data_IF_215570366022
#
_entry.id   IF_215570366022
#
_cell.length_a   1.000
_cell.length_b   1.000
_cell.length_c   1.000
_cell.angle_alpha   90.00
_cell.angle_beta   90.00
_cell.angle_gamma   90.00
#
_symmetry.space_group_name_H-M   'P 1'
#
loop_
_entity.id
_entity.type
_entity.pdbx_description
1 polymer ?
#
# COMPACT_ATOMS: atom_id res chain seq x y z
N UNK A 1 -7.26 12.38 24.67
CA UNK A 1 -7.36 11.83 23.47
C UNK A 1 -6.94 12.66 22.14
N UNK A 2 -5.13 12.04 21.58
CA UNK A 2 -5.55 12.62 20.37
C UNK A 2 -6.82 12.45 19.42
N UNK A 3 -6.62 13.20 18.55
CA UNK A 3 -7.54 12.90 17.28
C UNK A 3 -7.30 11.87 16.44
N UNK A 4 -8.08 10.91 16.39
CA UNK A 4 -7.94 9.69 15.31
C UNK A 4 -7.60 10.37 13.96
N UNK A 5 -8.60 11.52 13.59
CA UNK A 5 -8.11 12.13 11.83
C UNK A 5 -6.82 12.65 12.03
N UNK A 6 -5.92 13.47 12.94
CA UNK A 6 -5.25 14.10 13.09
C UNK A 6 -4.24 13.08 12.78
N UNK A 7 -4.12 12.00 13.98
CA UNK A 7 -3.17 10.90 14.19
C UNK A 7 -2.69 10.10 12.75
N UNK A 8 -4.23 10.12 12.24
CA UNK A 8 -3.85 9.27 10.57
C UNK A 8 -3.32 10.04 9.76
N UNK A 9 -3.64 11.53 9.84
CA UNK A 9 -2.93 12.65 9.01
C UNK A 9 -1.37 12.81 9.23
N UNK A 10 -1.16 12.43 10.83
CA UNK A 10 0.10 12.19 11.28
C UNK A 10 0.90 10.90 10.58
N UNK A 11 -0.07 10.22 10.79
CA UNK A 11 0.51 8.70 10.13
C UNK A 11 1.34 8.70 8.78
N UNK A 12 0.37 9.39 7.68
CA UNK A 12 0.13 9.39 6.82
C UNK A 12 1.51 10.40 6.13
N UNK A 13 2.02 10.92 6.70
CA UNK A 13 3.11 12.15 6.95
C UNK A 13 4.08 11.15 6.89
N UNK A 14 4.47 10.85 8.36
CA UNK A 14 5.74 10.12 8.82
C UNK A 14 6.05 8.67 7.64
N UNK A 15 4.86 8.17 6.83
CA UNK A 15 4.80 7.16 6.21
C UNK A 15 5.25 7.44 4.21
N UNK A 16 4.92 8.83 3.94
CA UNK A 16 5.12 9.82 3.39
C UNK A 16 6.74 10.07 3.42
N UNK A 17 7.07 10.43 4.12
CA UNK A 17 8.81 10.72 4.55
C UNK A 17 9.54 9.11 4.46
N UNK A 18 9.11 8.36 4.99
CA UNK A 18 10.05 6.86 4.89
C UNK A 18 10.20 6.82 3.66
N UNK A 19 9.18 6.39 2.58
CA UNK A 19 9.04 5.57 1.42
C UNK A 19 10.18 6.84 0.83
N UNK A 20 9.68 8.22 0.73
CA UNK A 20 10.59 9.16 -0.14
C UNK A 20 11.99 8.79 0.50
N UNK A 21 12.20 8.67 1.69
CA UNK A 21 14.48 8.71 2.13
C UNK A 21 14.15 7.17 1.79
N UNK A 22 13.65 5.77 1.81
CA UNK A 22 14.14 4.60 1.64
C UNK A 22 14.53 4.52 0.21
N UNK A 23 13.22 5.55 -0.64
CA UNK A 23 13.31 5.43 -2.00
C UNK A 23 14.51 6.13 -2.80
N UNK A 24 15.17 6.89 -2.22
CA UNK A 24 16.74 7.84 -2.13
C UNK A 24 17.51 7.22 -2.21
N UNK A 25 17.59 6.29 -1.08
CA UNK A 25 18.74 5.47 -0.45
C UNK A 25 18.74 4.42 -1.24
N UNK A 26 17.81 4.01 -1.58
CA UNK A 26 17.68 2.30 -2.59
C UNK A 26 18.03 2.74 -4.24
N UNK A 27 17.81 4.12 -4.55
CA UNK A 27 17.61 4.11 -5.51
C UNK A 27 19.38 5.18 -6.01
N UNK A 28 19.47 5.96 -4.96
CA UNK A 28 20.65 7.07 -5.30
C UNK A 28 21.83 6.34 -4.85
N UNK A 29 22.03 6.27 -3.68
CA UNK A 29 22.84 5.24 -2.70
C UNK A 29 23.33 4.43 -3.04
N UNK A 30 21.92 2.84 -3.49
CA UNK A 30 22.17 1.56 -3.84
C UNK A 30 22.80 1.61 -5.20
N UNK A 31 22.68 2.51 -6.06
CA UNK A 31 22.98 3.18 -7.30
C UNK A 31 22.35 1.96 -8.24
N UNK A 32 20.83 1.98 -7.70
CA UNK A 32 20.20 0.87 -8.22
C UNK A 32 18.93 1.54 -9.47
N UNK A 33 19.14 0.93 -10.86
CA UNK A 33 18.39 1.86 -12.31
C UNK A 33 16.86 1.70 -11.78
N UNK A 34 16.30 2.96 -11.90
CA UNK A 34 15.28 3.46 -12.05
C UNK A 34 14.58 3.20 -13.30
N UNK A 35 13.20 2.80 -12.87
CA UNK A 35 12.53 2.51 -13.94
C UNK A 35 11.12 3.29 -13.82
N UNK A 36 10.58 3.43 -15.28
CA UNK A 36 9.51 4.88 -15.12
C UNK A 36 8.10 3.68 -15.00
N UNK A 37 7.42 4.14 -13.63
CA UNK A 37 6.39 3.05 -13.51
C UNK A 37 5.12 3.71 -13.77
N UNK A 38 5.18 4.97 -14.48
CA UNK A 38 3.97 5.75 -15.53
C UNK A 38 3.82 4.69 -16.47
N UNK A 39 5.15 4.03 -16.91
CA UNK A 39 5.15 3.37 -18.43
C UNK A 39 3.82 2.23 -17.90
N UNK A 40 3.64 1.08 -19.38
CA UNK A 40 2.61 0.07 -18.88
C UNK A 40 3.34 -0.96 -17.91
N UNK A 41 2.93 -2.06 -17.72
CA UNK A 41 3.36 -2.88 -16.87
C UNK A 41 4.18 -3.72 -17.48
N UNK A 42 4.06 -4.33 -18.54
CA UNK A 42 5.03 -5.03 -19.92
C UNK A 42 6.27 -4.07 -20.01
N UNK A 43 6.26 -2.87 -19.45
CA UNK A 43 7.50 -2.29 -19.73
C UNK A 43 8.35 -2.35 -18.44
N UNK A 44 8.07 -2.63 -17.40
CA UNK A 44 8.29 -3.05 -15.69
C UNK A 44 9.20 -4.26 -16.01
N UNK A 45 10.43 -4.32 -15.48
CA UNK A 45 11.01 -5.65 -15.00
C UNK A 45 10.17 -6.40 -13.98
N UNK A 46 9.41 -7.68 -13.87
CA UNK A 46 9.26 -8.23 -12.75
C UNK A 46 10.35 -8.31 -11.54
N UNK A 47 12.16 -8.48 -11.51
CA UNK A 47 12.85 -8.93 -11.40
C UNK A 47 12.98 -7.22 -10.68
N UNK A 48 12.90 -6.53 -10.92
CA UNK A 48 12.99 -5.22 -10.60
C UNK A 48 11.78 -4.39 -9.56
N UNK A 49 10.48 -5.10 -9.59
CA UNK A 49 9.85 -5.42 -8.51
C UNK A 49 10.14 -5.86 -7.23
N UNK A 50 10.20 -6.87 -7.86
CA UNK A 50 10.82 -8.41 -6.84
C UNK A 50 11.97 -7.87 -5.74
N UNK A 51 13.26 -7.22 -6.45
CA UNK A 51 14.22 -6.57 -5.45
C UNK A 51 14.39 -5.36 -4.64
N UNK A 52 13.00 -4.72 -5.02
CA UNK A 52 12.69 -3.52 -4.57
C UNK A 52 11.81 -4.04 -3.22
N UNK A 53 10.93 -5.00 -3.56
CA UNK A 53 10.21 -5.32 -2.40
C UNK A 53 11.30 -6.13 -1.37
N UNK A 54 11.95 -7.02 -1.76
CA UNK A 54 12.77 -7.32 -0.81
C UNK A 54 13.50 -6.67 0.17
N UNK A 55 14.58 -5.86 -0.85
CA UNK A 55 15.25 -4.55 0.20
C UNK A 55 14.17 -3.70 1.06
N UNK A 56 12.72 -3.30 0.57
CA UNK A 56 11.92 -2.90 1.38
C UNK A 56 11.44 -3.62 2.82
N UNK A 57 11.52 -4.83 2.59
CA UNK A 57 10.97 -5.69 3.73
C UNK A 57 12.37 -6.20 4.80
N UNK A 58 13.34 -5.71 4.47
CA UNK A 58 14.55 -5.79 4.96
C UNK A 58 14.47 -4.93 6.00
N UNK A 59 14.77 -3.25 5.12
CA UNK A 59 15.00 -2.31 5.72
C UNK A 59 13.73 -1.69 6.88
N UNK A 60 12.76 -1.47 6.54
CA UNK A 60 11.03 -1.19 6.60
C UNK A 60 11.15 -1.08 8.47
N UNK A 61 11.97 -1.63 9.12
CA UNK A 61 11.18 -1.78 10.60
C UNK A 61 12.57 -0.51 11.41
N UNK A 62 13.63 -0.16 10.23
CA UNK A 62 14.72 0.81 10.97
C UNK A 62 14.20 1.74 10.72
N UNK A 63 13.73 1.95 9.20
CA UNK A 63 12.64 3.73 9.02
C UNK A 63 11.67 3.97 10.40
N UNK A 64 11.04 2.72 10.22
CA UNK A 64 9.86 3.31 11.25
C UNK A 64 10.20 3.61 12.68
N UNK A 65 11.42 2.61 13.06
CA UNK A 65 11.96 3.14 14.52
C UNK A 65 12.10 4.37 14.82
N UNK A 66 12.54 5.11 13.77
CA UNK A 66 12.83 6.67 13.99
C UNK A 66 11.42 7.68 13.29
N UNK A 67 10.34 7.21 13.08
CA UNK A 67 9.05 7.99 12.72
C UNK A 67 8.56 8.06 13.91
N UNK A 68 7.97 9.46 13.46
CA UNK A 68 7.11 9.75 15.21
C UNK A 68 5.55 9.21 14.72
N UNK A 69 5.39 8.13 15.00
CA UNK A 69 3.79 7.49 15.09
C UNK A 69 3.53 6.72 16.92
N UNK A 70 4.22 7.27 17.37
CA UNK A 70 3.98 6.92 19.02
C UNK A 70 2.72 7.42 18.97
N UNK A 71 1.74 6.35 20.01
CA UNK A 71 0.53 6.11 20.06
C UNK A 71 -0.45 6.25 19.34
N UNK A 72 0.11 5.87 17.84
CA UNK A 72 -1.06 5.54 16.67
C UNK A 72 -1.00 4.05 16.68
N UNK A 73 -2.15 3.32 16.66
CA UNK A 73 -2.34 2.13 16.53
C UNK A 73 -2.76 1.76 14.96
N UNK A 74 -1.66 1.58 14.60
CA UNK A 74 -1.99 0.78 12.83
C UNK A 74 -0.88 -0.37 12.39
N UNK A 75 -1.66 -1.07 11.50
CA UNK A 75 -0.72 -2.45 10.89
C UNK A 75 -0.50 -1.98 9.91
N UNK A 76 1.32 -2.79 9.77
CA UNK A 76 1.81 -2.21 8.37
C UNK A 76 1.86 -3.91 7.59
N UNK A 77 2.15 -3.84 6.38
CA UNK A 77 2.74 -4.98 5.54
C UNK A 77 3.82 -4.68 4.61
N UNK A 78 4.86 -5.39 4.20
CA UNK A 78 5.38 -5.56 2.99
C UNK A 78 4.74 -7.11 1.86
N UNK A 79 4.13 -6.66 1.06
CA UNK A 79 3.78 -7.26 -0.42
C UNK A 79 4.67 -8.84 -0.36
N UNK A 80 3.97 -10.18 0.00
CA UNK A 80 4.90 -11.35 -0.71
C UNK A 80 5.14 -10.88 -1.85
N UNK A 81 6.13 -11.97 -2.29
CA UNK A 81 6.39 -12.13 -3.86
C UNK A 81 5.59 -12.93 -4.64
N UNK A 82 5.10 -13.87 -3.90
CA UNK A 82 4.10 -14.56 -4.38
C UNK A 82 2.87 -13.96 -5.06
N UNK A 83 2.25 -13.12 -3.86
CA UNK A 83 1.18 -12.11 -4.37
C UNK A 83 1.59 -11.14 -5.00
N UNK A 84 2.87 -10.62 -5.46
CA UNK A 84 2.98 -9.52 -6.22
C UNK A 84 3.16 -10.53 -7.65
N UNK A 85 3.67 -11.77 -7.37
CA UNK A 85 3.96 -12.65 -9.22
C UNK A 85 2.53 -13.05 -9.49
N UNK A 86 1.42 -12.90 -8.60
CA UNK A 86 0.12 -13.19 -8.80
C UNK A 86 -0.65 -12.23 -9.44
N UNK A 87 -0.88 -11.31 -8.87
CA UNK A 87 -0.96 -9.65 -9.31
C UNK A 87 -0.58 -9.30 -10.89
N UNK A 88 1.00 -9.35 -11.13
CA UNK A 88 1.14 -9.03 -11.78
C UNK A 88 0.92 -9.83 -13.43
N UNK A 89 1.02 -11.18 -12.79
CA UNK A 89 0.52 -12.32 -14.16
C UNK A 89 -0.71 -12.12 -14.95
N UNK A 90 -1.56 -11.72 -13.41
CA UNK A 90 -2.99 -11.62 -13.98
C UNK A 90 -3.68 -10.20 -14.64
N UNK A 91 -2.46 -9.08 -14.34
CA UNK A 91 -2.92 -8.23 -15.00
C UNK A 91 -2.48 -8.07 -16.58
N UNK A 92 -0.72 -8.30 -17.04
CA UNK A 92 -0.18 -8.87 -17.68
C UNK A 92 -0.84 -9.53 -18.86
N UNK A 93 -2.06 -10.60 -18.89
CA UNK A 93 -3.36 -11.09 -19.18
C UNK A 93 -4.61 -10.52 -19.69
N UNK A 94 -4.59 -9.41 -19.01
CA UNK A 94 -5.31 -8.20 -19.34
C UNK A 94 -5.16 -7.10 -21.40
N UNK A 95 -6.65 -7.39 -21.64
CA UNK A 95 -6.34 -6.62 -22.69
C UNK A 95 -5.95 -5.10 -22.28
N UNK A 96 -6.21 -4.54 -21.62
CA UNK A 96 -6.20 -2.76 -21.10
C UNK A 96 -4.72 -3.09 -20.50
N UNK A 97 -3.71 -2.32 -21.10
CA UNK A 97 -2.59 -1.86 -20.36
C UNK A 97 -2.43 -0.86 -19.62
N UNK A 98 -2.39 -1.14 -18.10
CA UNK A 98 -2.19 0.00 -17.37
C UNK A 98 -0.71 0.55 -16.89
N UNK A 99 -0.69 1.60 -16.00
CA UNK A 99 0.51 1.80 -15.79
C UNK A 99 1.15 1.07 -14.37
N UNK A 100 2.31 0.92 -14.73
CA UNK A 100 2.88 -0.19 -13.57
C UNK A 100 2.40 0.13 -11.82
N UNK A 101 2.51 1.67 -11.92
CA UNK A 101 2.02 2.22 -10.47
C UNK A 101 0.62 2.51 -10.30
N UNK A 102 -0.05 1.65 -11.17
CA UNK A 102 -1.37 2.10 -10.84
C UNK A 102 -1.65 0.62 -10.30
N UNK A 103 -0.90 -0.64 -10.64
CA UNK A 103 -0.93 -2.30 -10.09
C UNK A 103 0.17 -2.27 -8.96
N UNK A 104 1.19 -1.89 -9.06
CA UNK A 104 1.85 -2.45 -8.23
C UNK A 104 2.25 -1.03 -7.15
N UNK A 105 1.25 -0.45 -6.59
CA UNK A 105 0.67 0.53 -5.71
C UNK A 105 0.43 -0.28 -4.23
N UNK A 106 0.68 -1.25 -3.89
CA UNK A 106 0.52 -2.01 -2.59
C UNK A 106 1.86 -2.70 -2.09
N UNK A 107 2.80 -2.49 -3.05
CA UNK A 107 4.23 -3.02 -1.96
C UNK A 107 4.40 -3.03 -0.53
N UNK A 108 3.61 -1.86 -0.35
CA UNK A 108 3.96 -1.02 1.15
C UNK A 108 2.22 -0.91 1.36
N UNK A 109 1.56 -1.80 2.66
CA UNK A 109 0.34 -0.93 2.87
C UNK A 109 0.49 -0.77 4.40
N UNK A 110 -0.30 0.12 4.63
CA UNK A 110 -0.96 0.34 6.31
C UNK A 110 -2.29 0.19 6.42
N UNK A 111 -2.17 0.30 7.98
CA UNK A 111 -3.65 0.18 8.11
C UNK A 111 -4.14 0.55 9.50
N UNK A 112 -5.03 1.27 9.20
CA UNK A 112 -6.12 1.71 10.43
C UNK A 112 -6.99 1.75 10.65
N UNK A 113 -7.69 1.82 12.45
CA UNK A 113 -9.09 1.05 12.56
C UNK A 113 -9.61 1.80 13.46
N UNK A 114 -10.38 2.46 12.91
CA UNK A 114 -11.00 3.97 13.54
C UNK A 114 -12.54 3.96 13.95
N UNK A 115 -13.25 4.68 14.74
CA UNK A 115 -14.35 4.68 15.07
C UNK A 115 -15.19 5.15 13.66
N UNK A 116 -16.17 4.71 12.98
CA UNK A 116 -17.17 4.88 12.18
C UNK A 116 -17.13 6.72 12.15
N UNK A 117 -17.37 7.70 13.12
CA UNK A 117 -17.47 9.26 12.93
C UNK A 117 -16.09 9.60 12.49
N UNK A 118 -14.67 9.06 12.98
CA UNK A 118 -13.65 9.51 11.97
C UNK A 118 -13.02 9.16 10.50
N UNK A 119 -13.94 7.83 10.12
CA UNK A 119 -13.97 6.74 8.79
C UNK A 119 -14.88 8.46 8.40
N UNK A 120 -15.46 8.74 8.64
CA UNK A 120 -16.53 9.58 7.92
C UNK A 120 -15.66 10.74 7.63
N UNK A 121 -15.23 11.36 8.47
CA UNK A 121 -14.52 12.95 8.95
C UNK A 121 -13.71 12.91 7.43
N UNK A 122 -12.86 11.65 7.70
CA UNK A 122 -11.64 11.51 7.08
C UNK A 122 -12.21 11.00 5.22
N UNK A 123 -12.95 10.81 5.01
CA UNK A 123 -14.18 10.74 3.78
C UNK A 123 -14.55 11.94 3.09
N UNK A 124 -14.58 13.51 4.33
CA UNK A 124 -14.54 14.21 3.51
C UNK A 124 -13.33 15.03 3.27
N UNK A 125 -12.38 14.34 3.50
CA UNK A 125 -10.81 15.08 3.97
C UNK A 125 -10.27 14.79 2.57
N UNK A 126 -10.65 13.75 2.08
CA UNK A 126 -10.14 12.94 0.83
C UNK A 126 -9.31 14.03 -0.57
N UNK A 127 -10.25 14.83 -0.85
CA UNK A 127 -10.00 16.11 -2.11
C UNK A 127 -8.85 16.59 -1.52
N UNK A 128 -8.67 17.20 -0.21
CA UNK A 128 -7.50 17.98 0.72
C UNK A 128 -6.13 17.28 0.30
N UNK A 129 -6.04 16.10 0.63
CA UNK A 129 -5.10 15.24 0.95
C UNK A 129 -4.18 14.93 -0.38
N UNK A 130 -4.93 15.29 -2.18
CA UNK A 130 -4.54 15.32 -3.14
C UNK A 130 -3.50 16.30 -2.94
N UNK A 131 -3.64 17.39 -2.22
CA UNK A 131 -2.71 18.46 -2.40
C UNK A 131 -1.58 18.47 -1.09
N UNK A 132 -2.28 17.84 0.04
CA UNK A 132 -1.50 18.12 1.11
C UNK A 132 -0.60 16.46 1.46
N UNK A 133 -1.33 15.52 1.25
CA UNK A 133 -0.06 14.13 1.01
C UNK A 133 -0.07 13.23 -0.31
N UNK A 134 -0.62 14.26 -1.24
CA UNK A 134 -0.18 13.41 -2.33
C UNK A 134 -1.18 12.27 -3.00
N UNK A 135 -2.14 12.13 -2.21
CA UNK A 135 -2.87 11.56 -2.39
C UNK A 135 -3.33 10.92 -3.83
N UNK A 136 -3.30 10.03 -4.83
CA UNK A 136 -3.32 9.79 -6.20
C UNK A 136 -4.66 9.39 -6.68
N UNK A 137 -5.50 8.33 -5.65
CA UNK A 137 -6.68 7.76 -5.63
C UNK A 137 -7.06 7.15 -4.48
N UNK A 138 -8.65 7.09 -4.34
CA UNK A 138 -9.22 6.08 -3.22
C UNK A 138 -10.45 5.46 -3.84
N UNK A 139 -10.55 3.80 -3.20
CA UNK A 139 -11.93 3.85 -3.37
C UNK A 139 -12.28 2.82 -2.25
N UNK A 140 -13.69 2.52 -2.22
CA UNK A 140 -14.19 1.82 -1.48
C UNK A 140 -14.25 0.54 -1.28
N UNK A 141 -13.99 -0.18 -1.18
CA UNK A 141 -13.97 -1.65 -0.90
C UNK A 141 -14.87 -2.58 -0.43
N UNK A 142 -15.73 -2.99 -1.15
CA UNK A 142 -17.10 -3.71 -0.32
C UNK A 142 -17.26 -4.49 -1.50
N UNK A 143 -16.76 -5.91 -0.83
CA UNK A 143 -16.37 -7.04 -1.33
C UNK A 143 -16.38 -8.37 -0.60
N UNK A 144 -17.19 -9.58 -0.43
CA UNK A 144 -16.72 -10.92 -0.20
C UNK A 144 -16.74 -10.96 1.70
N UNK A 145 -17.41 -9.67 1.85
CA UNK A 145 -17.75 -9.30 3.08
C UNK A 145 -16.58 -8.43 3.54
N UNK A 146 -15.80 -7.73 3.18
CA UNK A 146 -14.49 -6.75 3.23
C UNK A 146 -15.50 -5.54 3.14
N UNK A 147 -15.07 -4.14 4.22
CA UNK A 147 -15.59 -3.34 4.10
C UNK A 147 -14.41 -2.09 4.18
N UNK A 148 -13.74 -1.63 3.57
CA UNK A 148 -12.90 -0.68 3.82
C UNK A 148 -12.47 0.67 2.61
N UNK A 149 -11.45 1.61 2.93
CA UNK A 149 -11.70 2.72 2.29
C UNK A 149 -9.69 2.32 2.02
N UNK A 150 -9.68 2.21 0.74
CA UNK A 150 -8.23 2.19 -0.05
C UNK A 150 -7.45 3.38 -0.53
N UNK A 151 -6.76 3.79 -0.07
CA UNK A 151 -6.05 5.06 -0.61
C UNK A 151 -4.86 4.82 -0.99
N UNK A 152 -4.00 5.23 -2.12
CA UNK A 152 -3.08 5.00 -2.60
C UNK A 152 -2.36 6.50 -2.71
N UNK A 153 -1.07 6.71 -2.13
CA UNK A 153 -0.30 7.62 -1.91
C UNK A 153 0.81 7.41 -3.10
N UNK A 154 0.92 8.70 -3.60
CA UNK A 154 2.09 9.18 -4.75
C UNK A 154 3.72 9.07 -3.61
N UNK A 155 5.12 8.55 -4.55
CA UNK A 155 6.14 8.87 -3.99
C UNK A 155 6.98 9.32 -4.46
N UNK A 156 7.10 10.83 -4.45
CA UNK A 156 8.07 12.18 -4.66
C UNK A 156 7.95 12.05 -6.38
N UNK A 157 8.50 10.75 -7.00
CA UNK A 157 8.29 10.57 -8.23
C UNK A 157 7.84 9.52 -9.20
N UNK A 158 7.91 9.44 -10.31
CA UNK A 158 6.90 8.33 -11.18
C UNK A 158 8.14 7.06 -11.05
N UNK A 159 9.65 7.20 -10.95
CA UNK A 159 10.61 6.28 -10.85
C UNK A 159 10.58 5.75 -9.33
N UNK A 160 9.35 5.83 -8.10
CA UNK A 160 9.75 5.66 -6.68
C UNK A 160 7.96 4.76 -7.01
N UNK A 161 8.52 3.70 -6.05
CA UNK A 161 6.48 2.81 -5.71
C UNK A 161 5.67 3.61 -4.86
N UNK A 162 4.76 3.69 -5.14
CA UNK A 162 3.05 4.30 -4.20
C UNK A 162 3.71 3.47 -3.21
N UNK A 163 2.12 3.62 -2.07
CA UNK A 163 2.08 3.04 -0.89
C UNK A 163 0.30 3.15 -0.79
N UNK A 164 0.17 2.04 0.23
CA UNK A 164 -1.29 2.09 0.34
C UNK A 164 -1.59 2.33 2.06
N UNK A 165 -3.00 3.03 2.12
CA UNK A 165 -3.35 3.12 3.11
C UNK A 165 -4.75 2.31 3.10
N UNK A 166 -5.07 1.44 4.36
CA UNK A 166 -6.27 1.03 4.83
C UNK A 166 -6.66 1.47 5.68
N UNK A 167 -7.86 2.29 5.67
CA UNK A 167 -9.36 2.62 6.75
C UNK A 167 -9.93 2.17 6.80
N UNK A 168 -10.30 1.15 8.04
CA UNK A 168 -11.49 0.35 7.94
C UNK A 168 -11.78 0.61 9.65
N UNK A 169 -13.33 0.45 9.49
CA UNK A 169 -14.41 0.96 10.74
C UNK A 169 -13.92 0.25 11.85
N UNK A 170 -14.22 0.42 13.03
CA UNK A 170 -13.82 -0.39 13.86
C UNK A 170 -15.16 -1.78 14.28
N UNK A 171 -16.37 -1.07 14.10
CA UNK A 171 -17.45 -2.12 13.88
C UNK A 171 -16.88 -3.20 12.27
N UNK A 172 -16.26 -3.09 11.65
CA UNK A 172 -15.80 -4.13 10.20
C UNK A 172 -14.82 -4.60 10.68
N UNK A 173 -14.23 -4.07 11.57
CA UNK A 173 -12.61 -4.90 11.55
C UNK A 173 -12.77 -6.63 11.97
N UNK A 174 -13.85 -6.91 12.49
CA UNK A 174 -13.99 -8.62 12.80
C UNK A 174 -14.07 -9.36 11.79
N UNK A 175 -15.15 -8.77 10.86
CA UNK A 175 -15.56 -8.89 9.49
C UNK A 175 -14.36 -9.48 8.69
N UNK A 176 -13.59 -8.06 8.55
CA UNK A 176 -12.34 -7.84 7.60
C UNK A 176 -11.75 -8.66 7.80
N UNK A 177 -11.16 -8.82 8.96
CA UNK A 177 -10.38 -10.40 9.52
C UNK A 177 -10.55 -11.29 8.76
N UNK A 178 -11.85 -11.94 9.27
CA UNK A 178 -12.27 -13.54 8.85
C UNK A 178 -12.04 -13.24 7.05
N UNK A 179 -13.05 -12.34 6.37
CA UNK A 179 -12.94 -12.56 5.00
C UNK A 179 -11.28 -12.46 4.25
N UNK A 180 -10.17 -11.43 4.96
CA UNK A 180 -8.63 -11.76 4.83
C UNK A 180 -8.74 -13.21 4.87
N UNK A 181 -8.78 -13.97 6.04
CA UNK A 181 -8.32 -15.01 6.10
C UNK A 181 -8.75 -16.56 5.14
N UNK A 182 -10.50 -16.16 5.12
CA UNK A 182 -10.90 -16.97 4.02
C UNK A 182 -9.89 -16.60 2.20
N UNK A 183 -9.97 -15.19 1.88
CA UNK A 183 -9.21 -14.94 0.80
C UNK A 183 -7.67 -15.81 0.34
N UNK A 184 -7.05 -15.64 2.14
CA UNK A 184 -5.83 -16.27 1.73
C UNK A 184 -5.88 -18.07 1.64
N UNK A 185 -6.63 -18.30 2.40
CA UNK A 185 -6.89 -20.06 2.08
C UNK A 185 -7.33 -20.11 0.90
N UNK A 186 -8.49 -19.57 0.14
CA UNK A 186 -8.11 -20.03 -1.13
C UNK A 186 -7.02 -19.78 -2.19
N UNK A 187 -6.42 -18.59 -1.91
CA UNK A 187 -5.43 -18.52 -2.64
C UNK A 187 -4.05 -19.86 -2.44
N UNK A 188 -3.80 -20.40 -1.33
CA UNK A 188 -2.98 -21.64 -0.99
C UNK A 188 -3.63 -22.56 -1.93
N UNK A 189 -5.00 -22.27 -1.61
CA UNK A 189 -5.96 -23.92 -2.07
C UNK A 189 -5.28 -23.96 -3.71
N UNK A 190 -5.56 -22.97 -3.88
CA UNK A 190 -5.57 -22.95 -5.65
C UNK A 190 -4.06 -22.78 -5.86
N UNK A 191 -3.29 -22.31 -5.37
CA UNK A 191 -1.86 -22.57 -5.59
C UNK A 191 -1.60 -24.26 -5.46
N UNK A 192 -1.91 -24.99 -4.48
CA UNK A 192 -1.45 -26.36 -4.19
C UNK A 192 -2.05 -27.39 -5.11
N UNK A 193 -3.36 -26.86 -5.86
CA UNK A 193 -3.85 -27.54 -7.49
C UNK A 193 -3.08 -27.60 -8.40
N UNK A 194 -2.19 -26.47 -8.78
CA UNK A 194 -1.55 -26.52 -9.61
C UNK A 194 0.08 -26.11 -9.69
N UNK A 195 -0.15 -27.15 -8.68
CA UNK A 195 1.65 -27.72 -8.46
C UNK A 195 1.59 -28.83 -9.15
#
# INVERSE_FOLDING_TARGET
MENPVQNTERLIREINLIHQNYSQDYFETGKVEKVNLSRTLHKVPLEHILAYRLNLHEAVNDYLAFADVRGIDFFYRVKTAESIRDKVGRYLQRANQYPANNIVNDIFGARVILPSEAVAQIMEKLDDWKTAYGLKNWYLRDEDGYLGVHVYFKNGSNFYYPWELQICDENDAETNIRSHRAYKRGFVAAALQAA
#
